data_IF_952601546913
#
_entry.id   IF_952601546913
#
_cell.length_a   1.000
_cell.length_b   1.000
_cell.length_c   1.000
_cell.angle_alpha   90.00
_cell.angle_beta   90.00
_cell.angle_gamma   90.00
#
_symmetry.space_group_name_H-M   'P 1'
#
loop_
_entity.id
_entity.type
_entity.pdbx_description
1 polymer ?
#
# COMPACT_ATOMS: atom_id res chain seq x y z
N UNK A 1 10.31 -0.51 9.03
CA UNK A 1 11.15 0.62 9.24
C UNK A 1 10.71 1.52 10.58
N UNK A 2 11.62 2.05 11.35
CA UNK A 2 11.20 2.85 12.18
C UNK A 2 10.48 4.15 12.05
N UNK A 3 9.08 4.10 11.91
CA UNK A 3 8.33 5.56 11.21
C UNK A 3 8.11 5.79 12.68
N UNK A 4 9.27 6.66 13.54
CA UNK A 4 9.08 7.54 14.86
C UNK A 4 9.48 8.91 14.50
N UNK A 5 9.78 9.15 14.02
CA UNK A 5 10.35 10.37 14.27
C UNK A 5 10.00 12.20 13.58
N UNK A 6 9.27 11.71 12.17
CA UNK A 6 8.50 12.68 10.93
C UNK A 6 7.68 13.61 11.59
N UNK A 7 6.69 12.60 12.16
CA UNK A 7 5.46 12.85 12.46
C UNK A 7 5.52 13.92 13.90
N UNK A 8 6.71 14.17 14.57
CA UNK A 8 6.74 15.31 15.47
C UNK A 8 7.12 16.91 15.23
N UNK A 9 7.12 17.46 13.73
CA UNK A 9 7.41 18.07 13.34
C UNK A 9 5.94 19.13 12.97
N UNK A 10 5.34 19.84 13.80
CA UNK A 10 3.85 20.45 14.26
C UNK A 10 3.82 20.77 12.88
N UNK A 11 4.27 21.27 11.77
CA UNK A 11 4.13 21.75 10.45
C UNK A 11 2.98 20.67 9.62
N UNK A 12 4.20 19.34 9.66
CA UNK A 12 4.12 18.14 9.03
C UNK A 12 2.76 17.80 9.66
N UNK A 13 2.46 17.49 10.52
CA UNK A 13 1.23 17.30 11.47
C UNK A 13 -0.02 18.06 10.65
N UNK A 14 0.38 19.77 10.56
CA UNK A 14 -1.28 20.42 10.16
C UNK A 14 -1.12 19.92 8.65
N UNK A 15 -0.40 19.65 7.59
CA UNK A 15 -0.15 19.38 6.02
C UNK A 15 -1.10 17.68 6.02
N UNK A 16 -0.74 16.66 7.51
CA UNK A 16 -1.49 15.88 7.48
C UNK A 16 -2.74 15.74 7.97
N UNK A 17 -3.25 16.97 8.83
CA UNK A 17 -4.80 17.35 8.85
C UNK A 17 -5.41 17.62 7.74
N UNK A 18 -4.80 18.51 6.54
CA UNK A 18 -5.84 18.83 5.32
C UNK A 18 -5.19 17.22 4.47
N UNK A 19 -4.70 16.84 4.53
CA UNK A 19 -4.74 15.07 3.76
C UNK A 19 -5.81 14.52 4.38
N UNK A 20 -6.33 14.26 5.73
CA UNK A 20 -7.11 13.50 6.05
C UNK A 20 -8.44 13.92 5.91
N UNK A 21 -8.69 15.11 5.80
CA UNK A 21 -9.97 16.00 5.49
C UNK A 21 -10.31 16.42 4.23
N UNK A 22 -9.42 15.52 3.36
CA UNK A 22 -9.61 16.05 1.89
C UNK A 22 -9.52 17.36 1.20
N UNK A 23 -8.84 18.00 2.24
CA UNK A 23 -8.65 19.62 2.05
C UNK A 23 -8.03 20.30 0.56
N UNK A 24 -8.85 21.41 0.22
CA UNK A 24 -8.20 21.49 -1.15
C UNK A 24 -7.22 22.56 -0.80
N UNK A 25 -6.78 22.80 0.42
CA UNK A 25 -5.66 23.77 0.72
C UNK A 25 -4.25 22.19 0.88
N UNK A 26 -4.64 21.29 0.96
CA UNK A 26 -3.67 20.40 0.81
C UNK A 26 -2.02 20.40 -0.11
N UNK A 27 -2.40 21.22 -1.20
CA UNK A 27 -1.67 21.55 -2.71
C UNK A 27 -0.92 22.83 -1.93
N UNK A 28 -1.27 23.68 -1.04
CA UNK A 28 -0.68 25.38 -0.78
C UNK A 28 0.30 24.77 0.35
N UNK A 29 -0.80 23.68 1.11
CA UNK A 29 -0.07 23.80 2.20
C UNK A 29 1.17 22.76 2.27
N UNK A 30 1.53 22.00 1.19
CA UNK A 30 2.88 21.08 0.65
C UNK A 30 4.24 22.45 0.16
N UNK A 31 3.27 23.28 -0.54
CA UNK A 31 4.48 24.12 -1.05
C UNK A 31 4.64 24.89 -0.40
N UNK A 32 4.20 24.88 0.84
CA UNK A 32 5.22 25.95 2.04
C UNK A 32 6.02 24.93 3.38
N UNK A 33 6.22 23.73 2.77
CA UNK A 33 7.34 22.64 3.48
C UNK A 33 8.01 23.00 2.57
N UNK A 34 9.46 22.93 3.09
CA UNK A 34 11.01 22.81 2.90
C UNK A 34 10.91 21.64 1.68
N UNK A 35 11.77 21.28 1.07
CA UNK A 35 12.03 20.35 -0.57
C UNK A 35 12.03 18.71 0.42
N UNK A 36 13.26 18.70 1.67
CA UNK A 36 13.00 17.54 2.38
C UNK A 36 11.94 17.37 3.27
N UNK A 37 11.35 18.22 3.78
CA UNK A 37 10.08 17.89 4.63
C UNK A 37 8.97 17.41 3.38
N UNK A 38 8.34 17.90 2.39
CA UNK A 38 7.67 17.85 1.30
C UNK A 38 7.97 15.72 1.34
N UNK A 39 9.66 15.45 0.39
CA UNK A 39 9.33 14.33 0.55
C UNK A 39 9.22 13.22 1.47
N UNK A 40 9.74 13.75 2.47
CA UNK A 40 9.24 13.17 4.05
C UNK A 40 7.80 12.63 3.55
N UNK A 41 6.90 13.44 3.85
CA UNK A 41 5.85 13.80 3.98
C UNK A 41 4.88 12.42 2.84
N UNK A 42 5.59 13.11 1.99
CA UNK A 42 5.06 11.91 0.42
C UNK A 42 5.64 10.50 1.24
N UNK A 43 6.62 10.02 1.30
CA UNK A 43 6.82 8.84 2.23
C UNK A 43 5.72 8.29 3.29
N UNK A 44 5.54 8.93 3.78
CA UNK A 44 4.61 9.11 5.38
C UNK A 44 3.05 9.32 5.43
N UNK A 45 2.88 9.23 3.14
CA UNK A 45 1.58 9.49 2.76
C UNK A 45 1.09 8.00 2.72
N UNK A 46 2.42 7.51 1.63
CA UNK A 46 2.54 6.42 1.26
C UNK A 46 2.57 5.20 2.24
N UNK A 47 3.39 5.06 3.30
CA UNK A 47 3.29 3.97 4.34
C UNK A 47 1.97 4.31 4.80
N UNK A 48 2.03 4.95 5.45
CA UNK A 48 0.01 5.47 5.91
C UNK A 48 -1.01 4.67 5.30
N UNK A 49 -1.12 5.14 3.66
CA UNK A 49 -2.07 4.47 2.99
C UNK A 49 -2.09 2.85 2.97
N UNK A 50 -0.70 2.47 2.72
CA UNK A 50 -0.45 1.07 2.80
C UNK A 50 -0.82 0.74 4.31
N UNK A 51 -0.85 0.88 5.00
CA UNK A 51 -1.21 0.63 6.03
C UNK A 51 -2.72 0.52 6.57
N UNK A 52 -3.24 1.09 6.29
CA UNK A 52 -4.80 1.69 6.42
C UNK A 52 -5.54 0.75 5.57
N UNK A 53 -5.24 0.68 3.93
CA UNK A 53 -5.86 0.15 2.57
C UNK A 53 -5.77 -1.65 3.14
N UNK A 54 -4.28 -1.76 2.89
CA UNK A 54 -3.72 -3.32 2.85
C UNK A 54 -3.93 -3.72 3.85
N UNK A 55 -2.79 -3.32 5.05
CA UNK A 55 -2.62 -3.64 6.66
C UNK A 55 -3.96 -4.17 7.08
N UNK A 56 -4.76 -3.06 6.91
CA UNK A 56 -6.49 -2.76 7.71
C UNK A 56 -7.17 -3.57 7.09
N UNK A 57 -7.07 -4.15 6.11
CA UNK A 57 -8.25 -4.67 4.71
C UNK A 57 -9.37 -3.25 4.60
N UNK A 58 -8.60 -2.62 3.98
CA UNK A 58 -9.67 -1.41 3.80
C UNK A 58 -9.74 -1.20 2.04
N UNK A 59 -8.79 -1.63 1.30
CA UNK A 59 -8.57 -1.48 -0.25
C UNK A 59 -9.87 -1.69 -0.26
N UNK A 60 -10.45 -1.13 -1.41
CA UNK A 60 -11.33 -0.92 -2.23
C UNK A 60 -11.27 -1.20 -3.57
N UNK A 61 -12.45 -2.02 -4.26
CA UNK A 61 -12.48 -2.52 -5.66
C UNK A 61 -13.45 -2.11 -6.68
N UNK A 62 -13.53 -1.18 -8.33
CA UNK A 62 -14.75 -0.80 -8.52
C UNK A 62 -14.86 -2.33 -9.29
N UNK A 63 -16.63 -1.88 -10.20
CA UNK A 63 -16.72 -2.97 -10.55
C UNK A 63 -15.86 -3.74 -11.79
N UNK A 64 -15.15 -3.64 -12.31
CA UNK A 64 -14.28 -3.91 -12.83
C UNK A 64 -13.19 -4.52 -12.65
N UNK A 65 -12.72 -5.10 -10.79
CA UNK A 65 -12.17 -5.04 -10.24
C UNK A 65 -10.32 -3.74 -9.76
N UNK A 66 -10.69 -2.89 -10.19
CA UNK A 66 -9.63 -1.92 -10.45
C UNK A 66 -9.65 -1.21 -8.89
N UNK A 67 -8.77 -0.80 -7.67
CA UNK A 67 -8.58 -0.62 -6.70
C UNK A 67 -9.11 0.90 -7.26
N UNK A 68 -9.42 1.30 -5.98
CA UNK A 68 -10.00 2.86 -5.95
C UNK A 68 -8.70 3.73 -4.96
N UNK A 69 -8.21 4.38 -5.25
CA UNK A 69 -7.49 5.08 -4.64
C UNK A 69 -7.84 6.23 -3.97
N UNK A 70 -7.55 6.74 -3.19
CA UNK A 70 -8.46 7.57 -2.20
C UNK A 70 -7.66 9.10 -2.61
N UNK A 71 -8.89 9.93 -2.88
CA UNK A 71 -8.70 11.35 -3.91
C UNK A 71 -7.13 12.38 -3.26
N UNK A 72 -7.10 12.24 -2.54
CA UNK A 72 -5.83 12.82 -1.47
C UNK A 72 -4.75 12.14 -2.09
N UNK A 73 -4.91 10.86 -1.65
CA UNK A 73 -3.35 10.02 -2.30
C UNK A 73 -3.27 10.16 -3.50
N UNK A 74 -4.06 10.14 -4.40
CA UNK A 74 -4.17 10.55 -6.04
C UNK A 74 -3.15 12.09 -5.74
N UNK A 75 -3.81 12.88 -5.45
CA UNK A 75 -3.65 14.45 -5.28
C UNK A 75 -2.17 14.34 -4.71
N UNK A 76 -1.66 13.55 -4.15
CA UNK A 76 -0.05 13.05 -3.48
C UNK A 76 0.71 12.78 -4.47
N UNK A 77 0.64 11.96 -5.35
CA UNK A 77 0.79 11.35 -6.21
C UNK A 77 1.02 12.03 -7.48
N UNK A 78 -0.15 12.50 -7.69
CA UNK A 78 0.33 13.83 -9.31
C UNK A 78 1.64 14.84 -8.47
N UNK A 79 1.56 15.22 -7.20
CA UNK A 79 2.22 16.18 -7.07
C UNK A 79 3.67 15.51 -6.77
N UNK A 80 3.82 14.26 -6.30
CA UNK A 80 5.17 13.60 -6.56
C UNK A 80 5.58 13.63 -8.09
N UNK A 81 4.76 13.02 -9.30
CA UNK A 81 5.24 12.99 -10.27
C UNK A 81 5.57 14.59 -10.92
N UNK A 82 5.15 15.33 -10.52
CA UNK A 82 5.15 16.30 -11.21
C UNK A 82 6.68 17.59 -10.12
N UNK A 83 6.57 17.35 -8.99
CA UNK A 83 7.79 17.99 -8.20
C UNK A 83 8.91 17.06 -8.08
N UNK A 84 8.95 15.90 -8.32
CA UNK A 84 10.01 15.17 -7.93
C UNK A 84 10.49 14.14 -8.95
N UNK A 85 9.23 14.19 -10.30
CA UNK A 85 9.62 13.11 -10.97
C UNK A 85 9.09 11.78 -10.68
N UNK A 86 8.79 11.49 -9.71
CA UNK A 86 7.48 10.23 -9.50
C UNK A 86 8.74 9.75 -8.72
N UNK A 87 9.93 10.34 -8.06
CA UNK A 87 10.90 9.39 -7.14
C UNK A 87 10.38 8.69 -5.80
N UNK A 88 9.86 9.56 -5.09
CA UNK A 88 9.24 8.94 -3.59
C UNK A 88 8.40 7.87 -3.85
N UNK A 89 7.01 7.58 -5.04
CA UNK A 89 6.29 6.66 -5.68
C UNK A 89 7.36 5.56 -5.49
N UNK A 90 8.78 5.72 -6.51
CA UNK A 90 9.18 4.73 -7.41
C UNK A 90 10.00 3.92 -6.01
N UNK A 91 10.42 4.30 -5.36
CA UNK A 91 10.80 4.02 -4.14
C UNK A 91 10.23 3.41 -3.42
N UNK A 92 8.99 3.49 -2.89
CA UNK A 92 7.92 2.81 -2.32
C UNK A 92 7.67 1.83 -3.11
N UNK A 93 7.36 1.91 -4.22
CA UNK A 93 7.13 0.58 -5.06
C UNK A 93 8.44 -0.61 -5.23
N UNK A 94 9.23 -0.28 -5.32
CA UNK A 94 10.72 -0.75 -5.21
C UNK A 94 10.82 -1.63 -3.68
N UNK A 95 10.66 -0.80 -2.93
CA UNK A 95 10.76 -1.45 -1.08
C UNK A 95 9.37 -2.75 -1.22
N UNK A 96 8.73 -2.03 -1.51
CA UNK A 96 7.23 -2.69 -1.28
C UNK A 96 7.14 -3.94 -2.05
N UNK A 97 8.07 -3.99 -3.19
CA UNK A 97 8.01 -5.36 -4.18
C UNK A 97 9.29 -6.37 -3.52
N UNK A 98 10.11 -5.17 -2.76
CA UNK A 98 11.24 -6.80 -2.53
C UNK A 98 10.77 -7.17 -1.09
N UNK A 99 9.89 -6.76 -0.34
CA UNK A 99 8.70 -7.27 1.15
C UNK A 99 7.91 -8.04 0.55
N UNK A 100 7.77 -8.18 -1.15
CA UNK A 100 6.77 -8.97 -1.00
C UNK A 100 7.17 -10.33 -1.55
N UNK A 101 8.48 -10.18 -2.01
CA UNK A 101 9.28 -11.13 -2.91
C UNK A 101 9.34 -11.91 -1.34
N UNK A 102 9.41 -11.23 -0.75
CA UNK A 102 10.26 -12.05 1.03
C UNK A 102 8.80 -12.70 1.84
N UNK A 103 7.67 -11.64 1.92
CA UNK A 103 6.38 -12.35 2.02
C UNK A 103 5.96 -13.62 1.47
N UNK A 104 6.44 -13.91 0.49
CA UNK A 104 6.10 -14.95 -0.46
C UNK A 104 6.38 -16.12 -0.27
N UNK A 105 8.20 -15.46 -0.51
CA UNK A 105 8.98 -16.99 -0.05
C UNK A 105 8.53 -17.44 0.97
N UNK A 106 8.40 -16.75 2.28
CA UNK A 106 8.22 -17.42 4.27
C UNK A 106 7.07 -18.08 3.45
N UNK A 107 5.80 -17.61 3.51
CA UNK A 107 4.59 -18.30 2.72
C UNK A 107 4.87 -19.75 2.29
N UNK A 108 5.39 -19.54 1.24
CA UNK A 108 6.42 -21.11 0.31
C UNK A 108 7.18 -21.65 1.21
N UNK A 109 7.93 -21.50 2.40
CA UNK A 109 9.01 -22.04 3.21
C UNK A 109 8.30 -22.63 4.22
N UNK A 110 6.52 -22.14 4.82
CA UNK A 110 6.34 -22.51 6.05
C UNK A 110 4.70 -22.11 5.60
N UNK A 111 3.94 -23.13 4.72
CA UNK A 111 2.53 -23.11 4.96
C UNK A 111 1.50 -23.32 5.91
N UNK A 112 1.50 -22.81 6.91
CA UNK A 112 1.04 -22.86 8.08
C UNK A 112 -0.33 -23.21 8.16
N UNK A 113 -1.05 -22.26 7.64
CA UNK A 113 -2.33 -22.71 7.29
C UNK A 113 -2.75 -23.39 5.82
N UNK A 114 -2.13 -23.72 4.70
CA UNK A 114 -2.53 -25.09 3.94
C UNK A 114 -2.66 -25.98 4.20
N UNK A 115 -1.81 -26.94 5.48
CA UNK A 115 -1.54 -28.14 5.99
C UNK A 115 -2.62 -28.25 7.29
N UNK A 116 -3.58 -27.81 7.01
CA UNK A 116 -3.97 -27.57 8.07
C UNK A 116 -5.96 -28.11 7.92
N UNK A 117 -5.83 -29.62 7.77
CA UNK A 117 -6.57 -30.46 8.38
C UNK A 117 -7.94 -30.97 7.52
N UNK A 118 -8.50 -29.98 6.59
CA UNK A 118 -9.67 -30.37 6.18
C UNK A 118 -9.93 -30.06 4.43
N UNK A 119 -8.69 -30.10 4.12
CA UNK A 119 -8.73 -29.99 1.94
C UNK A 119 -8.27 -31.36 1.50
N UNK A 120 -7.60 -32.54 2.17
CA UNK A 120 -7.81 -33.88 2.54
C UNK A 120 -8.73 -34.31 2.87
N UNK A 121 -9.53 -33.97 3.67
CA UNK A 121 -11.02 -35.08 4.15
C UNK A 121 -11.65 -35.61 2.74
N UNK A 122 -11.64 -36.69 2.81
CA UNK A 122 -12.52 -37.53 2.12
C UNK A 122 -13.79 -37.71 1.46
N UNK A 123 -14.51 -36.94 2.20
CA UNK A 123 -15.83 -36.58 2.61
C UNK A 123 -16.82 -34.82 2.58
N UNK A 124 -15.23 -34.27 1.83
CA UNK A 124 -14.88 -32.82 2.03
C UNK A 124 -15.59 -32.39 0.41
N UNK A 125 -16.37 -31.52 -0.27
CA UNK A 125 -16.79 -30.55 -0.84
C UNK A 125 -15.50 -29.40 -1.18
N UNK A 126 -14.18 -30.17 -1.10
CA UNK A 126 -13.31 -28.92 -1.41
C UNK A 126 -12.74 -29.30 -2.81
N UNK A 127 -12.57 -27.48 -2.98
CA UNK A 127 -12.25 -27.85 -4.42
C UNK A 127 -11.14 -28.52 -5.00
N UNK A 128 -11.21 -29.79 -5.51
CA UNK A 128 -9.30 -30.52 -5.77
C UNK A 128 -8.99 -30.19 -6.85
N UNK A 129 -8.86 -28.46 -7.12
CA UNK A 129 -7.94 -27.60 -7.52
C UNK A 129 -7.20 -26.23 -6.74
N UNK A 130 -7.67 -25.97 -5.54
CA UNK A 130 -7.30 -25.57 -4.72
C UNK A 130 -5.56 -25.79 -4.49
N UNK A 131 -4.81 -25.22 -4.72
CA UNK A 131 -3.07 -24.87 -4.67
C UNK A 131 -2.58 -24.02 -3.59
N UNK A 132 -1.51 -24.65 -3.58
CA UNK A 132 -0.57 -23.74 -2.38
C UNK A 132 -0.44 -21.94 -3.35
N UNK A 133 -0.23 -22.35 -4.51
CA UNK A 133 0.01 -21.11 -5.17
C UNK A 133 -1.23 -20.31 -5.09
N UNK A 134 -2.56 -20.62 -5.32
CA UNK A 134 -3.57 -20.24 -4.98
C UNK A 134 -3.65 -19.76 -3.73
N UNK A 135 -3.56 -20.40 -2.89
CA UNK A 135 -3.36 -19.77 -1.13
C UNK A 135 -2.40 -18.50 -0.93
N UNK A 136 -1.42 -18.86 -1.72
CA UNK A 136 -0.24 -17.72 -1.47
C UNK A 136 -0.93 -16.32 -2.00
N UNK A 137 -0.94 -16.49 -3.53
CA UNK A 137 -1.88 -15.37 -3.93
C UNK A 137 -3.11 -14.94 -3.75
N UNK A 138 -3.76 -15.77 -2.63
CA UNK A 138 -5.00 -14.99 -1.71
C UNK A 138 -3.96 -14.34 -0.70
N UNK A 139 -3.03 -14.62 0.26
CA UNK A 139 -2.37 -13.99 1.03
C UNK A 139 -1.79 -12.53 0.82
N UNK A 140 -1.58 -12.19 -0.41
CA UNK A 140 -0.24 -11.04 -0.73
C UNK A 140 -1.56 -10.40 -1.95
N UNK A 141 -2.89 -10.46 -2.14
CA UNK A 141 -3.75 -10.39 -3.48
C UNK A 141 -4.23 -8.53 -2.92
N UNK A 142 -4.33 -8.14 -1.65
CA UNK A 142 -4.32 -6.90 -1.54
C UNK A 142 -2.88 -6.09 -1.66
N UNK A 143 -1.90 -6.70 -1.54
CA UNK A 143 -0.49 -5.68 -1.29
C UNK A 143 -0.15 -5.71 -3.35
N UNK A 144 -0.37 -7.14 -3.84
CA UNK A 144 -0.48 -6.76 -5.61
C UNK A 144 -1.33 -5.60 -6.51
N UNK A 145 -2.43 -6.09 -5.70
CA UNK A 145 -3.75 -4.98 -6.09
C UNK A 145 -3.01 -3.29 -6.00
N UNK A 146 -2.72 -2.98 -4.42
CA UNK A 146 -2.80 -1.90 -4.39
C UNK A 146 -1.12 -1.45 -4.97
N UNK A 147 0.20 -2.21 -5.21
CA UNK A 147 0.91 -2.25 -6.00
C UNK A 147 0.69 -1.62 -7.63
N UNK A 148 -0.64 -2.79 -8.08
CA UNK A 148 -0.67 -2.25 -9.67
C UNK A 148 -1.72 -1.25 -9.49
N UNK A 149 -2.21 -0.84 -8.88
CA UNK A 149 -2.67 0.97 -9.01
C UNK A 149 -1.82 2.26 -8.37
N UNK A 150 -1.03 1.59 -7.69
CA UNK A 150 0.26 2.54 -7.70
C UNK A 150 1.18 2.47 -8.85
N UNK A 151 1.23 1.60 -9.55
CA UNK A 151 1.99 1.41 -11.15
C UNK A 151 1.35 2.21 -12.19
N UNK A 152 -0.08 2.80 -12.18
CA UNK A 152 -0.46 3.63 -12.89
C UNK A 152 0.41 4.92 -12.96
N UNK A 153 0.79 5.35 -12.01
CA UNK A 153 1.26 6.76 -11.18
C UNK A 153 2.75 6.94 -11.81
N UNK A 154 3.38 5.60 -12.04
CA UNK A 154 4.70 5.83 -12.23
C UNK A 154 5.24 6.80 -13.41
#
# INVERSE_FOLDING_TARGET
MKNKKLLDDEYIQEVFKYYLKNDNYLKDALYGLKKYERRAFISSILSYEYKNLVENGNLKVDAKYKVILPPNLIAVLEYDKSEFNGVNLRNFINDLEFELEHIEMELYDDPADFEGGDYYNEDSDCDEDYTVEDWVEDQVSDIKDFLYALKDFK
#
